data_IF_256223781273
#
_entry.id   IF_256223781273
#
_cell.length_a   1.000
_cell.length_b   1.000
_cell.length_c   1.000
_cell.angle_alpha   90.00
_cell.angle_beta   90.00
_cell.angle_gamma   90.00
#
_symmetry.space_group_name_H-M   'P 1'
#
loop_
_entity.id
_entity.type
_entity.pdbx_description
1 polymer ?
#
# COMPACT_ATOMS: atom_id res chain seq x y z
N UNK A 1 -52.43 34.95 -40.56
CA UNK A 1 -51.47 34.00 -41.77
C UNK A 1 -50.12 34.39 -41.61
N UNK A 2 -49.21 33.78 -41.55
CA UNK A 2 -48.14 33.38 -41.22
C UNK A 2 -47.19 32.00 -41.05
N UNK A 3 -46.95 31.75 -42.52
CA UNK A 3 -46.09 30.16 -42.62
C UNK A 3 -45.06 29.45 -42.00
N UNK A 4 -45.58 28.64 -41.28
CA UNK A 4 -44.45 27.37 -40.96
C UNK A 4 -43.83 26.97 -41.28
N UNK A 5 -42.64 27.43 -42.00
CA UNK A 5 -41.79 26.38 -42.77
C UNK A 5 -40.91 25.20 -42.04
N UNK A 6 -41.78 24.27 -42.06
CA UNK A 6 -41.27 22.52 -41.52
C UNK A 6 -39.97 22.07 -42.68
N UNK A 7 -38.90 21.70 -42.14
CA UNK A 7 -37.78 21.00 -42.75
C UNK A 7 -38.19 19.55 -43.13
N UNK A 8 -38.13 19.62 -44.29
CA UNK A 8 -38.07 17.71 -44.55
C UNK A 8 -37.38 17.00 -43.93
N UNK A 9 -37.53 15.42 -44.18
CA UNK A 9 -36.91 14.47 -43.39
C UNK A 9 -36.07 13.96 -44.35
N UNK A 10 -34.54 13.69 -43.68
CA UNK A 10 -33.79 13.08 -44.49
C UNK A 10 -33.69 11.99 -44.64
N UNK A 11 -34.43 10.96 -45.68
CA UNK A 11 -34.43 10.01 -46.05
C UNK A 11 -32.78 8.95 -45.56
N UNK A 12 -32.72 8.25 -45.07
CA UNK A 12 -31.58 7.12 -44.75
C UNK A 12 -31.30 6.30 -45.65
N UNK A 13 -30.42 6.26 -46.82
CA UNK A 13 -29.57 5.17 -47.55
C UNK A 13 -29.03 4.48 -47.00
N UNK A 14 -28.94 3.09 -47.71
CA UNK A 14 -27.93 1.48 -47.06
C UNK A 14 -26.29 2.32 -47.05
N UNK A 15 -25.41 2.46 -45.70
CA UNK A 15 -24.27 2.29 -45.85
C UNK A 15 -23.71 0.89 -46.74
N UNK A 16 -23.32 0.75 -47.65
CA UNK A 16 -22.54 0.02 -48.24
C UNK A 16 -21.38 -0.11 -47.58
N UNK A 17 -20.66 -1.25 -47.82
CA UNK A 17 -19.25 -1.79 -47.18
C UNK A 17 -17.84 -0.65 -47.41
N UNK A 18 -17.25 -0.47 -46.44
CA UNK A 18 -16.41 0.73 -46.70
C UNK A 18 -15.28 -0.20 -47.39
N UNK A 19 -14.47 0.56 -48.37
CA UNK A 19 -13.61 0.37 -49.07
C UNK A 19 -12.28 -0.69 -48.53
N UNK A 20 -11.72 -1.09 -49.10
CA UNK A 20 -10.36 -1.99 -49.10
C UNK A 20 -9.41 -0.97 -48.24
N UNK A 21 -8.72 -1.26 -47.29
CA UNK A 21 -7.39 -0.49 -46.82
C UNK A 21 -6.35 -0.19 -47.82
N UNK A 22 -5.39 1.03 -48.06
CA UNK A 22 -4.29 1.21 -48.84
C UNK A 22 -3.48 0.17 -48.67
N UNK A 23 -2.69 -0.60 -49.46
CA UNK A 23 -1.35 -1.36 -49.29
C UNK A 23 0.00 -0.64 -48.09
N UNK A 24 0.03 -1.62 -47.17
CA UNK A 24 1.23 -0.72 -45.95
C UNK A 24 2.72 -0.97 -46.93
N UNK A 25 3.56 -0.47 -47.22
CA UNK A 25 4.94 -0.93 -47.89
C UNK A 25 5.77 -1.48 -47.08
N UNK A 26 5.88 -2.86 -47.33
CA UNK A 26 6.60 -4.16 -46.75
C UNK A 26 8.11 -2.85 -46.15
N UNK A 27 8.75 -3.21 -45.34
CA UNK A 27 9.94 -2.79 -45.17
C UNK A 27 10.89 -3.54 -45.66
N UNK A 28 11.76 -2.57 -46.04
CA UNK A 28 13.29 -2.43 -47.01
C UNK A 28 14.26 -3.28 -46.35
N UNK A 29 15.02 -4.13 -46.22
CA UNK A 29 15.56 -4.73 -45.19
C UNK A 29 17.16 -4.64 -46.15
N UNK A 30 18.07 -4.14 -45.28
CA UNK A 30 18.99 -3.63 -45.41
C UNK A 30 20.33 -4.60 -46.54
N UNK A 31 21.05 -4.39 -47.20
CA UNK A 31 21.98 -5.39 -47.61
C UNK A 31 22.78 -5.86 -46.93
N UNK A 32 22.92 -7.79 -46.47
CA UNK A 32 24.15 -8.22 -45.91
C UNK A 32 24.95 -7.95 -46.37
N UNK A 33 26.18 -7.34 -45.34
CA UNK A 33 27.73 -7.60 -46.14
C UNK A 33 28.39 -8.68 -46.58
N UNK A 34 28.99 -8.87 -47.47
CA UNK A 34 30.08 -10.09 -47.64
C UNK A 34 30.71 -10.88 -46.88
N UNK A 35 30.66 -12.07 -46.82
CA UNK A 35 31.41 -12.78 -45.80
C UNK A 35 32.10 -13.11 -46.66
N UNK A 36 33.83 -12.96 -45.98
CA UNK A 36 35.06 -12.85 -46.45
C UNK A 36 35.07 -14.36 -46.27
N UNK A 37 36.11 -15.11 -47.61
CA UNK A 37 36.23 -15.84 -47.93
C UNK A 37 37.15 -17.02 -46.78
N UNK A 38 37.08 -18.01 -46.41
CA UNK A 38 37.92 -19.16 -45.44
C UNK A 38 38.89 -18.80 -45.16
N UNK A 39 39.98 -18.31 -44.53
CA UNK A 39 41.04 -18.44 -44.12
C UNK A 39 41.55 -19.40 -44.34
N UNK A 40 42.74 -20.41 -44.99
CA UNK A 40 43.26 -21.55 -45.09
C UNK A 40 44.08 -21.79 -43.95
N UNK A 41 44.24 -23.40 -43.85
CA UNK A 41 44.61 -23.96 -42.28
C UNK A 41 46.24 -23.45 -42.67
N UNK A 42 46.94 -22.77 -41.66
CA UNK A 42 48.30 -22.60 -41.59
C UNK A 42 48.84 -24.01 -40.95
N UNK A 43 49.94 -24.34 -42.36
CA UNK A 43 50.99 -25.63 -42.62
C UNK A 43 51.10 -26.02 -40.51
N UNK A 44 51.56 -27.13 -40.45
CA UNK A 44 51.79 -28.01 -39.53
C UNK A 44 53.12 -27.39 -38.60
N UNK A 45 53.14 -26.15 -37.50
CA UNK A 45 54.88 -25.97 -37.16
C UNK A 45 54.06 -27.40 -36.10
N UNK A 46 55.51 -28.10 -35.77
CA UNK A 46 55.67 -29.12 -34.49
C UNK A 46 55.93 -28.07 -33.51
N UNK A 47 55.12 -27.55 -32.37
CA UNK A 47 55.06 -26.41 -31.73
C UNK A 47 56.46 -27.65 -30.64
N UNK A 48 57.64 -26.54 -30.36
CA UNK A 48 59.03 -27.24 -28.94
C UNK A 48 58.15 -27.94 -28.03
N UNK A 49 58.77 -29.02 -27.47
CA UNK A 49 58.64 -29.89 -26.29
C UNK A 49 59.36 -29.20 -25.41
N UNK A 50 57.95 -28.68 -24.03
CA UNK A 50 58.65 -27.55 -23.00
C UNK A 50 58.05 -29.17 -22.13
N UNK A 51 58.82 -29.39 -21.09
CA UNK A 51 59.04 -29.95 -20.08
C UNK A 51 57.85 -29.85 -19.26
N UNK A 52 56.87 -30.75 -18.73
CA UNK A 52 55.66 -30.20 -17.83
C UNK A 52 56.33 -29.88 -16.57
N UNK A 53 56.75 -28.66 -16.28
CA UNK A 53 57.25 -28.69 -14.81
C UNK A 53 55.79 -28.82 -13.67
N UNK A 54 56.11 -29.41 -12.76
CA UNK A 54 55.38 -29.39 -11.48
C UNK A 54 54.06 -28.67 -11.50
N UNK A 55 52.71 -29.17 -11.20
CA UNK A 55 51.70 -28.16 -10.26
C UNK A 55 52.02 -27.59 -9.06
N UNK A 56 51.70 -26.22 -9.44
CA UNK A 56 52.06 -25.34 -8.44
C UNK A 56 51.11 -26.16 -7.01
N UNK A 57 51.45 -25.85 -5.94
CA UNK A 57 50.85 -26.66 -5.22
C UNK A 57 49.59 -26.19 -4.96
N UNK A 58 48.32 -26.59 -4.72
CA UNK A 58 47.32 -26.00 -4.64
C UNK A 58 47.03 -25.37 -3.46
N UNK A 59 47.17 -24.07 -3.17
CA UNK A 59 46.64 -23.14 -1.98
C UNK A 59 45.74 -22.97 -1.28
N UNK A 60 44.89 -23.81 -0.71
CA UNK A 60 43.60 -23.73 -0.02
C UNK A 60 43.07 -22.54 -0.11
N UNK A 61 41.93 -22.24 -0.56
CA UNK A 61 41.34 -20.84 -0.70
C UNK A 61 40.55 -20.14 0.70
N UNK A 62 41.56 -19.12 0.83
CA UNK A 62 41.46 -18.46 2.57
C UNK A 62 39.61 -18.65 3.46
N UNK A 63 39.61 -18.48 4.30
CA UNK A 63 38.44 -19.21 5.26
C UNK A 63 37.10 -18.18 4.82
N UNK A 64 36.22 -18.14 4.09
CA UNK A 64 35.08 -16.97 3.78
C UNK A 64 35.29 -15.96 5.07
N UNK A 65 35.52 -15.07 5.21
CA UNK A 65 35.76 -13.76 5.65
C UNK A 65 33.83 -13.64 5.67
N UNK A 66 33.14 -13.74 6.79
CA UNK A 66 32.30 -13.71 7.40
C UNK A 66 31.77 -12.06 6.75
N UNK A 67 31.39 -11.93 5.67
CA UNK A 67 30.96 -10.65 5.30
C UNK A 67 29.79 -10.42 6.00
N UNK A 68 28.93 -9.34 6.60
CA UNK A 68 28.02 -8.92 7.39
C UNK A 68 26.91 -9.35 6.39
N UNK A 69 26.43 -10.15 6.06
CA UNK A 69 24.71 -10.04 5.69
C UNK A 69 24.02 -9.32 5.46
N UNK A 70 23.63 -8.37 3.87
CA UNK A 70 23.04 -7.34 4.11
C UNK A 70 21.69 -7.15 4.65
N UNK A 71 21.56 -6.75 5.70
CA UNK A 71 19.88 -6.37 6.08
C UNK A 71 18.95 -5.10 5.57
N UNK A 72 18.35 -5.26 4.91
CA UNK A 72 17.40 -3.84 4.19
C UNK A 72 16.30 -4.06 4.86
N UNK A 73 15.41 -3.55 4.07
CA UNK A 73 14.07 -3.18 4.08
C UNK A 73 12.98 -4.16 3.96
N UNK A 74 13.51 -4.84 2.62
CA UNK A 74 12.79 -6.22 2.13
C UNK A 74 12.96 -7.29 3.08
N UNK A 75 14.40 -7.67 3.71
CA UNK A 75 14.85 -8.25 4.66
C UNK A 75 13.74 -8.53 6.00
N UNK A 76 13.23 -7.08 6.49
CA UNK A 76 12.80 -6.91 7.62
C UNK A 76 11.38 -7.16 6.84
N UNK A 77 10.84 -7.02 6.29
CA UNK A 77 9.82 -7.15 5.57
C UNK A 77 9.32 -9.02 5.59
N UNK A 78 10.35 -9.39 5.13
CA UNK A 78 10.50 -11.13 4.52
C UNK A 78 10.14 -11.37 6.28
N UNK A 79 11.47 -11.25 6.68
CA UNK A 79 10.97 -12.06 8.21
C UNK A 79 9.71 -11.50 9.31
N UNK A 80 9.18 -10.34 9.06
CA UNK A 80 7.50 -10.21 9.40
C UNK A 80 6.71 -11.01 8.82
N UNK A 81 6.71 -11.19 7.25
CA UNK A 81 6.12 -12.37 7.20
C UNK A 81 6.11 -13.65 7.50
N UNK A 82 7.64 -14.45 7.59
CA UNK A 82 7.51 -15.26 8.04
C UNK A 82 7.15 -15.51 9.44
N UNK A 83 7.94 -14.46 10.47
CA UNK A 83 6.87 -14.49 11.66
C UNK A 83 5.21 -14.66 11.96
N UNK A 84 4.70 -14.38 10.89
CA UNK A 84 3.21 -14.46 10.92
C UNK A 84 2.74 -15.35 10.28
N UNK A 85 3.26 -15.99 9.30
CA UNK A 85 3.12 -17.70 8.70
C UNK A 85 3.24 -18.65 9.60
N UNK A 86 3.50 -19.81 8.74
CA UNK A 86 3.48 -21.43 8.95
C UNK A 86 4.68 -21.35 8.26
N UNK A 87 5.45 -20.61 8.26
CA UNK A 87 7.08 -20.58 8.03
C UNK A 87 7.31 -21.11 6.54
N UNK A 88 6.42 -20.92 5.19
CA UNK A 88 6.79 -21.42 3.97
C UNK A 88 7.96 -21.33 3.61
N UNK A 89 8.66 -21.81 3.03
CA UNK A 89 10.19 -22.01 2.68
C UNK A 89 9.70 -20.99 0.92
N UNK A 90 10.31 -19.85 0.60
CA UNK A 90 10.32 -18.91 -0.75
C UNK A 90 11.46 -19.13 -1.76
N UNK A 91 12.49 -19.90 -1.23
CA UNK A 91 13.97 -20.12 -2.01
C UNK A 91 13.99 -19.33 -3.26
N UNK A 92 13.96 -18.34 -2.74
CA UNK A 92 14.62 -16.69 -3.07
C UNK A 92 15.98 -16.24 -2.26
N UNK A 93 16.52 -15.24 -3.31
CA UNK A 93 17.97 -14.88 -2.64
C UNK A 93 18.01 -14.06 -1.30
N UNK A 94 16.37 -13.30 -0.79
CA UNK A 94 16.34 -12.93 0.02
C UNK A 94 16.43 -13.69 1.40
N UNK A 95 15.53 -14.77 1.28
CA UNK A 95 15.64 -15.85 2.00
C UNK A 95 17.04 -16.72 2.76
N UNK A 96 17.74 -17.05 1.15
CA UNK A 96 19.21 -16.92 1.55
C UNK A 96 19.75 -16.13 2.36
N UNK A 97 19.75 -15.43 2.78
CA UNK A 97 20.30 -14.07 3.17
C UNK A 97 20.11 -14.02 5.05
N UNK A 98 18.53 -14.16 4.91
CA UNK A 98 18.13 -14.17 5.95
C UNK A 98 18.54 -15.60 6.89
N UNK A 99 19.04 -16.82 6.22
CA UNK A 99 19.40 -17.26 6.90
C UNK A 99 20.89 -17.49 7.00
N UNK A 100 21.37 -17.20 6.04
CA UNK A 100 23.17 -16.97 6.36
C UNK A 100 23.22 -15.86 7.54
N UNK A 101 22.51 -15.04 7.51
CA UNK A 101 22.35 -13.97 8.68
C UNK A 101 21.60 -14.38 9.97
N UNK A 102 21.30 -15.70 9.84
CA UNK A 102 21.06 -16.38 11.28
C UNK A 102 19.65 -15.84 11.90
N UNK A 103 19.27 -15.22 11.30
CA UNK A 103 17.66 -14.46 11.26
C UNK A 103 16.47 -15.47 11.11
N UNK A 104 16.36 -16.47 10.41
CA UNK A 104 16.02 -17.96 10.15
C UNK A 104 16.91 -18.82 10.00
N UNK A 105 16.09 -20.00 11.02
CA UNK A 105 16.50 -21.23 10.58
C UNK A 105 15.36 -22.35 9.89
N UNK A 106 16.17 -23.53 9.49
CA UNK A 106 15.44 -24.33 8.64
C UNK A 106 14.63 -24.97 9.24
N UNK A 107 13.75 -25.57 9.70
CA UNK A 107 13.32 -27.11 10.53
C UNK A 107 12.30 -28.17 9.60
N UNK A 108 12.39 -29.14 9.61
CA UNK A 108 12.25 -30.51 9.09
C UNK A 108 11.04 -30.75 9.86
N UNK A 109 9.81 -31.28 9.27
CA UNK A 109 8.47 -31.58 9.87
C UNK A 109 8.61 -32.91 10.33
N UNK A 110 7.77 -33.41 10.86
CA UNK A 110 7.97 -35.32 10.94
C UNK A 110 7.21 -35.07 9.70
N UNK A 111 6.68 -35.23 8.68
CA UNK A 111 6.11 -35.21 7.90
C UNK A 111 7.21 -34.88 6.05
N UNK A 112 8.56 -34.85 6.71
CA UNK A 112 9.80 -34.68 5.88
C UNK A 112 9.74 -33.67 5.14
N UNK A 113 9.00 -32.26 5.03
CA UNK A 113 9.15 -31.35 4.49
C UNK A 113 9.51 -30.09 5.22
N UNK A 114 10.41 -29.55 4.91
CA UNK A 114 11.08 -27.91 5.34
C UNK A 114 10.19 -26.67 5.64
N UNK A 115 10.39 -26.22 6.63
CA UNK A 115 9.70 -24.78 7.20
C UNK A 115 10.75 -23.93 7.73
N UNK A 116 10.24 -22.75 7.91
CA UNK A 116 11.39 -21.65 7.96
C UNK A 116 10.71 -21.07 9.78
N UNK A 117 11.45 -21.35 10.82
CA UNK A 117 11.30 -20.98 11.49
C UNK A 117 12.24 -19.30 11.79
N UNK A 118 11.54 -18.18 12.78
CA UNK A 118 12.07 -17.18 13.08
C UNK A 118 13.15 -17.59 14.41
N UNK A 119 13.95 -17.05 14.38
CA UNK A 119 15.16 -17.59 15.19
C UNK A 119 15.21 -16.25 16.46
N UNK A 120 16.09 -16.79 17.32
CA UNK A 120 16.08 -15.35 18.97
C UNK A 120 16.25 -14.31 18.40
N UNK A 121 17.61 -14.41 17.29
CA UNK A 121 18.04 -13.11 16.35
C UNK A 121 17.08 -12.20 15.72
N UNK A 122 16.54 -13.39 14.71
CA UNK A 122 15.16 -13.00 13.77
C UNK A 122 14.54 -12.36 15.06
N UNK A 123 13.72 -12.46 15.96
CA UNK A 123 13.09 -11.55 16.82
C UNK A 123 13.26 -10.39 17.09
N UNK A 124 14.86 -10.81 18.04
CA UNK A 124 15.12 -9.28 18.58
C UNK A 124 15.44 -8.61 17.38
N UNK A 125 15.34 -8.52 15.94
CA UNK A 125 15.66 -7.44 14.69
C UNK A 125 14.47 -7.50 14.80
N UNK A 126 13.19 -7.84 15.02
CA UNK A 126 11.78 -7.66 14.81
C UNK A 126 11.48 -6.55 15.67
N UNK A 127 11.91 -7.12 16.99
CA UNK A 127 11.53 -6.37 18.12
C UNK A 127 12.57 -4.72 17.99
N UNK A 128 13.71 -4.65 17.84
CA UNK A 128 14.53 -3.64 17.62
C UNK A 128 13.81 -2.63 16.56
N UNK A 129 13.50 -3.18 15.44
CA UNK A 129 12.66 -2.32 14.14
C UNK A 129 11.14 -2.01 14.81
N UNK A 130 10.64 -2.82 15.47
CA UNK A 130 9.27 -2.06 16.06
C UNK A 130 9.68 -0.89 17.10
N UNK A 131 10.66 -0.98 18.09
CA UNK A 131 11.31 -0.09 18.60
C UNK A 131 11.93 1.17 18.35
N UNK A 132 12.86 1.48 17.07
CA UNK A 132 13.33 2.22 16.27
C UNK A 132 11.57 2.93 15.75
N UNK A 133 10.97 2.15 14.81
CA UNK A 133 9.78 2.78 14.05
C UNK A 133 8.73 3.38 15.48
N UNK A 134 8.64 2.60 16.81
CA UNK A 134 7.89 3.33 17.61
C UNK A 134 8.18 4.64 17.82
N UNK A 135 9.84 4.95 18.23
CA UNK A 135 10.51 5.60 18.87
C UNK A 135 10.92 6.99 17.17
N UNK A 136 10.60 6.63 16.33
CA UNK A 136 10.36 7.82 15.18
C UNK A 136 9.07 7.84 13.96
N UNK A 137 7.97 7.53 14.90
CA UNK A 137 6.46 8.49 14.33
C UNK A 137 6.40 9.86 14.74
N UNK A 138 6.27 10.12 13.66
CA UNK A 138 6.13 11.67 13.83
C UNK A 138 4.81 11.86 14.79
N UNK A 139 4.22 12.91 15.34
CA UNK A 139 3.26 13.72 15.72
C UNK A 139 2.01 13.20 15.67
N UNK A 140 2.08 13.11 14.09
CA UNK A 140 0.90 12.60 13.06
C UNK A 140 0.68 11.39 13.29
N UNK A 141 1.50 10.33 12.96
CA UNK A 141 1.28 9.13 12.59
C UNK A 141 1.40 8.64 14.29
N UNK A 142 1.57 8.83 15.13
CA UNK A 142 1.67 8.27 16.77
C UNK A 142 0.00 9.20 16.98
N UNK A 143 -0.74 10.15 16.44
CA UNK A 143 -1.77 10.56 16.59
C UNK A 143 -2.56 9.65 15.86
N UNK A 144 -2.67 9.45 14.54
CA UNK A 144 -2.93 8.21 13.62
C UNK A 144 -3.21 6.91 14.21
N UNK A 145 -1.98 6.47 14.97
CA UNK A 145 -2.02 5.61 15.59
C UNK A 145 -2.95 5.29 16.88
N UNK A 146 -3.16 6.28 17.68
CA UNK A 146 -3.85 6.60 18.79
C UNK A 146 -5.30 6.35 18.21
N UNK A 147 -5.74 6.89 17.11
CA UNK A 147 -7.22 6.97 16.62
C UNK A 147 -7.56 5.88 16.47
N UNK A 148 -6.29 4.55 15.47
CA UNK A 148 -7.05 3.70 15.09
C UNK A 148 -7.38 2.52 16.39
N UNK A 149 -6.25 2.97 17.17
CA UNK A 149 -6.52 1.59 18.69
C UNK A 149 -7.73 1.94 18.64
N UNK A 150 -8.01 3.44 19.10
CA UNK A 150 -9.66 3.54 19.98
C UNK A 150 -11.00 3.17 19.04
N UNK A 151 -10.80 3.29 17.74
CA UNK A 151 -11.52 2.14 16.84
C UNK A 151 -11.64 1.31 16.90
N UNK A 152 -10.50 0.41 17.45
CA UNK A 152 -10.21 -0.72 17.49
C UNK A 152 -11.16 -1.15 18.95
N UNK A 153 -10.76 -0.56 19.85
CA UNK A 153 -11.30 -0.66 21.42
C UNK A 153 -12.06 -0.74 21.30
N UNK A 154 -13.20 0.34 20.69
CA UNK A 154 -14.43 0.54 20.26
C UNK A 154 -15.39 -0.35 19.26
N UNK A 155 -14.82 -1.72 19.44
CA UNK A 155 -15.10 -2.62 18.42
C UNK A 155 -15.39 -2.71 16.86
N UNK A 156 -14.77 -1.35 16.50
CA UNK A 156 -14.27 -1.42 15.19
C UNK A 156 -13.40 -1.75 14.11
N UNK A 157 -13.58 -2.46 12.91
CA UNK A 157 -12.41 -2.84 12.19
C UNK A 157 -11.86 -1.57 11.50
N UNK A 158 -10.02 -1.09 11.72
CA UNK A 158 -9.87 0.41 11.33
C UNK A 158 -8.75 -0.45 10.40
N UNK A 159 -8.39 0.61 9.71
CA UNK A 159 -7.15 0.32 8.72
C UNK A 159 -6.37 2.34 8.55
N UNK A 160 -5.37 2.47 8.28
CA UNK A 160 -4.50 3.50 8.26
C UNK A 160 -3.85 3.15 6.67
N UNK A 161 -3.43 4.36 5.90
CA UNK A 161 -2.86 4.77 5.05
C UNK A 161 -3.46 3.72 3.43
N UNK A 162 -4.91 3.92 3.66
CA UNK A 162 -5.60 3.14 2.63
C UNK A 162 -5.63 4.28 1.42
N UNK A 163 -5.65 3.64 -0.02
CA UNK A 163 -6.29 4.64 -0.96
C UNK A 163 -7.09 4.06 -1.88
N UNK A 164 -8.52 5.01 -1.37
CA UNK A 164 -9.97 4.78 -1.67
C UNK A 164 -10.63 5.78 -2.64
N UNK A 165 -11.10 5.08 -4.17
CA UNK A 165 -11.46 5.80 -4.95
C UNK A 165 -12.87 6.70 -4.43
N UNK A 166 -12.75 7.79 -4.58
CA UNK A 166 -14.21 8.60 -3.65
C UNK A 166 -14.49 9.05 -5.09
N UNK A 167 -15.64 9.67 -5.20
CA UNK A 167 -17.33 10.41 -6.07
C UNK A 167 -17.10 11.61 -5.97
N UNK A 168 -16.81 12.82 -6.73
CA UNK A 168 -17.03 14.02 -6.27
C UNK A 168 -18.07 14.58 -6.86
N UNK A 169 -18.56 15.84 -6.54
CA UNK A 169 -19.53 16.16 -7.50
C UNK A 169 -19.27 16.88 -8.79
N UNK A 170 -19.60 17.32 -9.56
CA UNK A 170 -19.55 17.84 -10.99
C UNK A 170 -19.34 19.38 -10.67
N UNK A 171 -17.96 19.80 -11.49
CA UNK A 171 -17.62 21.20 -11.25
C UNK A 171 -19.10 22.21 -11.96
N UNK A 172 -19.48 21.67 -12.37
CA UNK A 172 -20.58 22.82 -13.00
C UNK A 172 -21.79 21.93 -12.86
N UNK A 173 -23.32 22.84 -12.77
CA UNK A 173 -24.44 22.11 -12.76
C UNK A 173 -25.16 20.93 -13.88
N UNK A 174 -25.37 20.14 -14.09
CA UNK A 174 -25.15 19.23 -14.94
C UNK A 174 -24.62 17.96 -15.33
N UNK A 175 -23.12 18.72 -14.77
CA UNK A 175 -22.02 18.19 -15.72
C UNK A 175 -22.08 16.43 -15.03
N UNK A 176 -20.64 15.80 -15.36
CA UNK A 176 -20.31 14.45 -14.88
C UNK A 176 -19.43 14.27 -13.75
N UNK A 177 -19.83 13.79 -12.46
CA UNK A 177 -19.41 13.35 -11.80
C UNK A 177 -17.65 13.01 -11.63
N UNK A 178 -16.92 13.97 -10.82
CA UNK A 178 -15.64 13.55 -11.03
C UNK A 178 -14.96 12.46 -10.03
N UNK A 179 -13.61 12.10 -9.96
CA UNK A 179 -13.49 10.70 -9.20
C UNK A 179 -12.17 11.38 -8.75
N UNK A 180 -11.51 10.83 -7.67
CA UNK A 180 -9.79 10.89 -7.23
C UNK A 180 -9.72 9.92 -5.86
N UNK A 181 -8.47 9.71 -5.72
CA UNK A 181 -8.18 8.99 -4.89
C UNK A 181 -8.06 9.76 -3.22
N UNK A 182 -8.55 9.29 -2.56
CA UNK A 182 -8.99 9.83 -1.30
C UNK A 182 -8.00 9.17 -0.43
N UNK A 183 -7.10 9.56 0.58
CA UNK A 183 -6.10 9.26 1.19
C UNK A 183 -6.54 9.07 2.48
N UNK A 184 -7.35 8.99 3.06
CA UNK A 184 -7.81 8.93 4.56
C UNK A 184 -6.76 8.44 5.65
N UNK A 185 -6.48 9.49 6.73
CA UNK A 185 -5.83 8.84 8.28
C UNK A 185 -5.78 7.72 8.17
N UNK A 186 -7.26 7.48 9.00
CA UNK A 186 -7.94 6.16 9.54
C UNK A 186 -9.27 6.26 8.70
N UNK A 187 -9.30 5.03 8.71
CA UNK A 187 -10.59 4.23 7.93
C UNK A 187 -11.21 3.52 8.96
N UNK A 188 -12.34 3.22 9.29
CA UNK A 188 -13.53 2.03 9.76
C UNK A 188 -14.74 1.73 9.68
N UNK A 189 -14.88 0.40 10.07
CA UNK A 189 -16.68 -0.15 9.87
C UNK A 189 -16.43 -0.57 11.16
N UNK A 190 -18.06 -0.77 11.44
CA UNK A 190 -17.90 -1.55 12.47
C UNK A 190 -18.51 -3.28 11.97
N UNK A 191 -17.52 -3.97 12.95
CA UNK A 191 -17.64 -5.30 12.91
C UNK A 191 -18.98 -6.30 13.04
N UNK A 192 -19.50 -6.44 11.64
CA UNK A 192 -20.92 -6.57 11.82
C UNK A 192 -21.07 -7.59 10.81
N UNK A 193 -22.04 -8.55 10.67
CA UNK A 193 -22.51 -9.76 9.51
C UNK A 193 -22.98 -9.21 8.39
N UNK A 194 -23.85 -8.40 8.92
CA UNK A 194 -24.81 -7.11 7.73
C UNK A 194 -24.55 -5.80 7.05
N UNK A 195 -24.06 -6.31 5.76
CA UNK A 195 -23.51 -5.07 4.77
C UNK A 195 -23.76 -3.69 5.43
N UNK A 196 -25.30 -3.62 5.26
CA UNK A 196 -25.95 -1.88 5.87
C UNK A 196 -25.56 -1.67 6.99
N UNK A 197 -25.29 -2.52 8.02
CA UNK A 197 -24.98 -1.91 9.45
C UNK A 197 -22.91 -1.66 9.31
N UNK A 198 -22.56 -1.78 8.58
CA UNK A 198 -20.99 -1.85 8.40
C UNK A 198 -20.86 -0.06 8.86
N UNK A 199 -21.42 1.32 8.37
CA UNK A 199 -21.41 1.84 8.95
C UNK A 199 -19.69 2.90 8.58
N UNK A 200 -19.30 2.88 7.48
CA UNK A 200 -17.63 3.23 7.84
C UNK A 200 -17.65 4.95 8.26
N UNK A 201 -16.33 5.03 8.32
CA UNK A 201 -15.87 6.33 8.98
C UNK A 201 -14.90 6.87 8.57
N UNK A 202 -14.29 7.98 8.58
CA UNK A 202 -13.05 8.47 8.41
C UNK A 202 -12.79 9.52 9.17
N UNK A 203 -11.74 9.18 9.23
CA UNK A 203 -11.02 10.10 10.37
C UNK A 203 -9.70 10.62 10.01
N UNK A 204 -9.88 12.08 9.66
CA UNK A 204 -8.81 12.84 9.27
C UNK A 204 -7.73 13.67 10.14
N UNK A 205 -6.35 13.51 10.23
CA UNK A 205 -5.53 13.80 11.92
C UNK A 205 -4.75 15.15 11.24
N UNK A 206 -5.16 16.02 12.49
CA UNK A 206 -4.20 17.46 12.03
C UNK A 206 -3.42 17.63 13.33
N UNK A 207 -1.79 17.70 13.61
CA UNK A 207 -1.05 17.99 14.57
C UNK A 207 -0.20 19.42 14.30
N UNK A 208 -0.50 20.17 13.17
CA UNK A 208 -0.45 21.78 13.21
C UNK A 208 -1.42 22.66 12.77
N UNK A 209 -1.50 23.81 13.09
CA UNK A 209 -2.68 24.86 12.52
C UNK A 209 -2.07 25.16 10.83
N UNK A 210 -1.26 25.24 10.71
CA UNK A 210 -1.11 25.44 9.24
C UNK A 210 -1.46 23.95 8.55
N UNK A 211 -1.32 22.80 8.68
CA UNK A 211 -1.79 21.52 8.20
C UNK A 211 -3.69 21.52 8.45
N UNK A 212 -4.31 21.86 9.16
CA UNK A 212 -5.71 22.29 9.20
C UNK A 212 -5.99 23.01 8.54
N UNK A 213 -5.30 24.33 8.53
CA UNK A 213 -5.98 25.51 7.68
C UNK A 213 -5.69 24.84 6.02
N UNK A 214 -4.59 24.41 5.61
CA UNK A 214 -4.29 24.01 4.21
C UNK A 214 -5.40 22.74 3.92
N UNK A 215 -6.18 22.26 4.96
CA UNK A 215 -6.73 21.16 4.60
C UNK A 215 -8.03 21.65 4.35
N UNK A 216 -8.51 22.77 5.52
CA UNK A 216 -10.35 23.24 5.43
C UNK A 216 -10.53 24.06 4.36
N UNK A 217 -9.02 24.89 3.55
CA UNK A 217 -10.15 24.94 1.83
C UNK A 217 -9.58 24.30 0.80
N UNK A 218 -9.73 23.01 0.89
CA UNK A 218 -9.76 22.02 -0.28
C UNK A 218 -11.25 21.11 0.17
N UNK A 219 -12.05 22.12 -0.24
CA UNK A 219 -13.67 21.41 0.15
C UNK A 219 -13.83 20.14 -0.70
N UNK A 220 -13.16 19.63 -2.61
CA UNK A 220 -12.83 18.54 -2.80
C UNK A 220 -12.95 17.49 -1.58
N UNK A 221 -11.68 17.34 -1.06
CA UNK A 221 -11.14 16.79 -0.08
C UNK A 221 -12.01 16.00 0.81
N UNK A 222 -12.88 16.71 1.74
CA UNK A 222 -13.98 16.81 2.62
C UNK A 222 -15.09 15.95 1.97
N UNK A 223 -15.26 16.30 0.74
CA UNK A 223 -16.45 15.89 -0.44
C UNK A 223 -16.10 14.31 -0.75
N UNK A 224 -14.94 13.68 -0.72
CA UNK A 224 -14.63 12.89 -0.97
C UNK A 224 -14.33 12.33 -0.19
N UNK A 225 -14.25 12.40 1.55
CA UNK A 225 -14.55 12.00 2.58
C UNK A 225 -16.03 11.14 3.14
N UNK A 226 -16.96 12.34 3.12
CA UNK A 226 -18.18 12.33 3.11
C UNK A 226 -18.69 11.19 2.16
N UNK A 227 -17.95 11.30 1.16
CA UNK A 227 -18.02 10.14 -0.24
C UNK A 227 -17.91 8.66 0.41
N UNK A 228 -17.04 8.41 0.80
CA UNK A 228 -16.32 7.31 1.39
C UNK A 228 -17.24 6.46 2.88
N UNK A 229 -17.13 7.41 3.18
CA UNK A 229 -17.82 7.03 4.92
C UNK A 229 -18.84 7.67 5.00
N UNK A 230 -19.49 8.60 4.69
CA UNK A 230 -20.84 9.49 5.21
C UNK A 230 -20.72 10.40 6.41
N UNK A 231 -19.39 9.80 7.24
CA UNK A 231 -19.02 11.06 8.26
C UNK A 231 -17.73 11.20 8.19
N UNK A 232 -17.29 12.27 8.34
CA UNK A 232 -15.71 12.94 8.45
C UNK A 232 -15.57 13.25 9.21
N UNK A 233 -15.02 13.05 10.24
CA UNK A 233 -14.02 13.74 11.80
C UNK A 233 -13.00 14.40 11.55
N UNK A 234 -12.59 14.98 11.85
CA UNK A 234 -11.22 15.99 12.39
C UNK A 234 -10.91 15.72 14.00
N UNK A 235 -9.27 14.81 13.79
CA UNK A 235 -9.22 14.47 15.10
C UNK A 235 -7.58 15.62 15.64
N UNK A 236 -8.16 16.49 16.12
CA UNK A 236 -7.08 17.30 16.44
C UNK A 236 -6.42 17.23 17.72
N UNK A 237 -4.92 17.37 17.39
CA UNK A 237 -3.84 17.21 18.05
C UNK A 237 -3.24 18.59 18.63
N UNK A 238 -2.25 18.27 19.57
CA UNK A 238 -1.88 20.11 20.39
C UNK A 238 -0.55 21.11 19.58
N UNK A 239 -0.17 21.85 19.69
CA UNK A 239 0.61 22.59 19.53
C UNK A 239 1.86 22.13 20.45
N UNK A 240 2.81 22.92 20.33
CA UNK A 240 4.39 22.26 21.08
C UNK A 240 4.14 22.84 22.50
N UNK A 241 3.14 24.02 22.95
CA UNK A 241 2.65 24.46 24.29
C UNK A 241 1.73 23.57 24.93
N UNK A 242 0.94 22.39 24.19
CA UNK A 242 0.06 21.50 24.69
C UNK A 242 -1.39 21.83 24.59
N UNK A 243 -1.58 22.55 23.74
CA UNK A 243 -2.86 23.20 23.34
C UNK A 243 -3.52 22.72 22.46
N UNK A 244 -4.56 22.72 22.10
CA UNK A 244 -4.97 22.31 20.77
C UNK A 244 -4.69 22.71 19.61
N UNK A 245 -4.84 22.54 18.81
CA UNK A 245 -4.25 23.54 17.16
C UNK A 245 -5.56 24.12 16.74
N UNK A 246 -6.77 24.25 17.30
CA UNK A 246 -7.97 25.00 17.00
C UNK A 246 -9.02 24.35 17.68
N UNK A 247 -9.79 25.29 17.56
CA UNK A 247 -11.42 25.13 18.55
C UNK A 247 -12.20 24.34 17.26
N UNK A 248 -13.69 23.49 17.93
CA UNK A 248 -14.57 22.67 16.98
C UNK A 248 -15.18 23.69 16.23
N UNK A 249 -15.58 24.72 17.00
CA UNK A 249 -16.22 25.63 15.78
C UNK A 249 -15.36 26.60 14.33
N UNK A 250 -14.14 26.12 14.29
CA UNK A 250 -13.25 26.43 13.10
C UNK A 250 -12.97 25.00 12.11
N UNK A 251 -13.64 24.22 12.67
CA UNK A 251 -13.68 23.10 11.39
C UNK A 251 -15.74 22.93 10.63
N UNK A 252 -15.82 23.06 9.74
CA UNK A 252 -16.98 22.81 9.22
C UNK A 252 -18.49 21.62 9.89
N UNK A 253 -19.56 22.41 10.28
CA UNK A 253 -20.66 22.21 10.84
C UNK A 253 -20.82 20.51 10.62
N UNK A 254 -20.76 20.20 9.29
CA UNK A 254 -21.04 19.11 9.31
C UNK A 254 -20.08 17.83 9.06
N UNK A 255 -18.79 18.08 9.54
CA UNK A 255 -17.56 17.56 10.02
C UNK A 255 -17.76 16.92 12.30
N UNK A 256 -17.24 15.48 12.15
CA UNK A 256 -17.02 15.67 13.59
C UNK A 256 -15.78 16.30 14.29
N UNK A 257 -15.87 16.53 15.64
CA UNK A 257 -14.51 16.90 16.05
C UNK A 257 -14.16 16.20 17.14
N UNK A 258 -13.06 15.59 17.28
CA UNK A 258 -11.92 14.98 18.59
C UNK A 258 -10.92 16.12 18.57
N UNK A 259 -10.60 15.81 19.64
CA UNK A 259 -9.81 17.12 20.49
C UNK A 259 -8.70 15.64 21.75
N UNK A 260 -7.27 15.76 21.34
CA UNK A 260 -5.85 14.74 21.86
C UNK A 260 -6.47 15.82 23.30
N UNK A 261 -6.50 15.38 24.52
CA UNK A 261 -6.80 15.41 26.19
C UNK A 261 -5.96 14.79 26.88
N UNK A 262 -4.51 15.86 27.09
CA UNK A 262 -3.45 14.35 27.82
C UNK A 262 -3.30 13.15 26.74
N UNK A 263 -3.71 12.22 27.24
CA UNK A 263 -3.86 10.67 26.24
C UNK A 263 -5.17 10.40 26.13
N UNK A 264 -6.21 11.02 25.88
CA UNK A 264 -7.40 10.33 25.83
C UNK A 264 -8.25 11.49 24.34
N UNK A 265 -8.85 10.69 23.52
CA UNK A 265 -9.30 11.25 22.46
C UNK A 265 -11.09 11.74 23.18
N UNK A 266 -11.21 12.66 23.10
CA UNK A 266 -12.46 13.37 23.64
C UNK A 266 -13.38 14.24 22.22
N UNK A 267 -14.36 13.71 22.06
CA UNK A 267 -15.26 13.93 21.02
C UNK A 267 -15.77 15.84 21.84
N UNK A 268 -15.59 16.72 20.64
CA UNK A 268 -15.82 17.78 21.79
C UNK A 268 -17.19 18.14 20.40
N UNK A 269 -17.41 17.48 18.84
CA UNK A 269 -18.55 17.65 18.60
C UNK A 269 -18.75 16.68 17.49
N UNK A 270 -19.87 15.56 17.45
CA UNK A 270 -20.34 14.75 17.02
C UNK A 270 -20.67 14.60 15.10
N UNK A 271 -20.33 14.04 14.68
CA UNK A 271 -20.53 14.09 13.69
C UNK A 271 -21.76 14.03 12.93
N UNK A 272 -22.18 14.55 11.81
CA UNK A 272 -23.29 14.27 10.93
C UNK A 272 -23.51 13.43 9.87
N UNK A 273 -24.05 11.96 10.94
CA UNK A 273 -24.18 10.96 9.86
C UNK A 273 -25.15 11.15 8.73
N UNK A 274 -24.41 10.59 7.44
CA UNK A 274 -24.89 10.02 6.01
C UNK A 274 -24.98 9.13 5.89
N UNK A 275 -26.94 8.44 5.60
CA UNK A 275 -26.98 7.15 5.87
C UNK A 275 -26.06 6.77 4.38
N UNK A 276 -25.65 5.31 4.67
CA UNK A 276 -25.31 4.82 3.22
C UNK A 276 -25.98 3.41 2.98
N UNK A 277 -25.89 3.12 1.84
CA UNK A 277 -27.01 1.99 1.34
C UNK A 277 -26.21 1.12 1.39
N UNK A 278 -24.79 0.85 0.83
CA UNK A 278 -23.85 -0.18 0.79
C UNK A 278 -22.54 0.25 0.41
N UNK A 279 -21.84 0.15 0.96
CA UNK A 279 -20.75 0.50 0.73
C UNK A 279 -19.96 -0.14 -0.53
N UNK A 280 -19.18 0.90 -1.43
CA UNK A 280 -18.80 0.56 -2.59
C UNK A 280 -18.16 -0.68 -2.95
N UNK A 281 -18.47 -1.45 -4.03
CA UNK A 281 -17.38 -2.59 -4.22
C UNK A 281 -16.55 -2.59 -4.26
N UNK A 282 -15.43 -1.08 -4.97
CA UNK A 282 -14.36 -0.84 -4.84
C UNK A 282 -13.60 -0.83 -3.74
N UNK A 283 -14.33 -0.06 -2.30
CA UNK A 283 -13.94 0.55 -1.45
C UNK A 283 -13.77 -1.16 -0.26
N UNK A 284 -14.60 -1.91 -0.99
CA UNK A 284 -14.59 -3.74 -0.38
C UNK A 284 -13.19 -4.59 -0.63
N UNK A 285 -12.79 -4.07 -2.06
CA UNK A 285 -11.37 -4.64 -2.66
C UNK A 285 -10.31 -4.05 -2.11
N UNK A 286 -10.43 -2.80 -1.64
CA UNK A 286 -9.07 -2.40 -0.98
C UNK A 286 -9.24 -2.45 0.29
N UNK A 287 -9.88 -2.81 1.33
CA UNK A 287 -10.37 -2.98 2.29
C UNK A 287 -9.58 -4.62 2.59
N UNK A 288 -10.12 -5.74 1.39
CA UNK A 288 -9.75 -6.93 1.44
C UNK A 288 -8.54 -6.99 1.21
N UNK A 289 -7.27 -6.25 0.11
CA UNK A 289 -6.26 -6.00 -0.09
C UNK A 289 -5.31 -5.27 1.31
N UNK A 290 -6.25 -4.94 2.23
CA UNK A 290 -5.20 -4.38 3.07
C UNK A 290 -5.44 -4.88 4.74
N UNK A 291 -4.35 -4.95 5.32
CA UNK A 291 -4.16 -5.61 6.78
C UNK A 291 -4.65 -4.42 7.67
N UNK A 292 -5.81 -4.55 8.41
CA UNK A 292 -6.26 -3.51 9.25
C UNK A 292 -5.44 -3.91 10.52
N UNK A 293 -5.59 -2.84 11.75
CA UNK A 293 -5.23 -2.67 12.48
C UNK A 293 -5.52 -3.78 13.36
N UNK A 294 -4.73 -4.75 13.99
CA UNK A 294 -5.15 -5.44 15.01
C UNK A 294 -5.87 -5.09 15.69
N UNK A 295 -6.78 -6.27 16.25
CA UNK A 295 -7.69 -5.18 17.04
C UNK A 295 -7.18 -5.65 18.59
N UNK A 296 -8.35 -5.17 19.87
CA UNK A 296 -7.80 -5.53 21.41
C UNK A 296 -8.19 -7.44 21.07
N UNK A 297 -6.89 -7.97 21.28
CA UNK A 297 -7.00 -9.57 21.34
C UNK A 297 -8.52 -10.02 22.28
N UNK A 298 -9.56 -10.18 21.61
CA UNK A 298 -10.78 -10.64 22.92
C UNK A 298 -10.40 -11.90 23.76
N UNK A 299 -9.14 -12.67 23.59
CA UNK A 299 -8.43 -13.65 24.74
C UNK A 299 -7.63 -13.06 25.57
N UNK A 300 -7.59 -11.72 26.08
CA UNK A 300 -7.34 -10.84 27.39
C UNK A 300 -8.39 -10.24 27.70
N UNK A 301 -9.56 -10.66 27.75
CA UNK A 301 -10.63 -10.42 28.26
C UNK A 301 -11.08 -11.92 29.27
N UNK A 302 -10.70 -12.90 28.61
CA UNK A 302 -11.29 -14.03 28.84
C UNK A 302 -10.41 -14.50 30.20
N UNK A 303 -8.81 -13.78 30.28
CA UNK A 303 -7.87 -14.10 31.46
C UNK A 303 -8.31 -13.01 32.36
N UNK A 304 -9.68 -12.44 33.05
CA UNK A 304 -10.25 -11.78 34.19
C UNK A 304 -11.22 -12.50 34.71
N UNK A 305 -11.42 -14.12 34.37
CA UNK A 305 -12.03 -15.06 35.21
C UNK A 305 -11.77 -15.81 36.29
#
# INVERSE_FOLDING_TARGET
>A
MTELVVPDPVVAAPIGPPPPAPDVPLPVTPPVPPVPPPEGDPPPVVPPVTDPGFPSPVVEPPPPVQTAVPFGKLHARRLREIYRSAGWPCCDGIEVELLAGGYLERVRTVHGHETLRVTDAGIARIATTLTINRAALSPHEALVERVAREMTRGGRIAWRGLGLRARLPPLEEGGKARWCIARPDVFSIRNTSVEAYAHPIVHEVKVSRADLLGDLRKPDKRAAYLDLGGECWYVLGNDAKGRCIARPEEVPAECGVMVLEGERLVVARAAVHRAFDRIPFGVWLALAKAQPIPGFEDDAQDLLI
#
